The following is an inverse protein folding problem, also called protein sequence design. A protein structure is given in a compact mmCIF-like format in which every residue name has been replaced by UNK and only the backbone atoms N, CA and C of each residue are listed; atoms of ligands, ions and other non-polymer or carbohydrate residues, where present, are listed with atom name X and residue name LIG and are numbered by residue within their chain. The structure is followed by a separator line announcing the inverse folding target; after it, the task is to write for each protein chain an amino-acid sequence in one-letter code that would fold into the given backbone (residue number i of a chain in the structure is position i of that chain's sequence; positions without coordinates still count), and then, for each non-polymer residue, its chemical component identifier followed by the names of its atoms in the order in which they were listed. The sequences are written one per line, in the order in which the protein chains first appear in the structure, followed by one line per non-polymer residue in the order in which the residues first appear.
data_IF_273367566474
#
_entry.id   IF_273367566474
#
_cell.length_a   1.000
_cell.length_b   1.000
_cell.length_c   1.000
_cell.angle_alpha   90.00
_cell.angle_beta   90.00
_cell.angle_gamma   90.00
#
_symmetry.space_group_name_H-M   'P 1'
#
loop_
_entity.id
_entity.type
_entity.pdbx_description
1 polymer ?
#
# COMPACT_ATOMS: atom_id res chain seq x y z
N UNK A 1 31.36 -11.30 -7.21
CA UNK A 1 29.76 -11.25 -7.32
C UNK A 1 29.29 -9.67 -7.80
N UNK A 2 28.89 -9.83 -8.80
CA UNK A 2 28.35 -8.08 -8.89
C UNK A 2 27.43 -7.49 -7.96
N UNK A 3 27.27 -6.25 -8.04
CA UNK A 3 27.08 -5.60 -6.54
C UNK A 3 25.75 -6.15 -7.26
N UNK A 4 24.50 -5.89 -6.53
CA UNK A 4 23.44 -5.46 -6.69
C UNK A 4 22.79 -4.05 -6.05
N UNK A 5 22.32 -3.88 -7.12
CA UNK A 5 22.20 -2.34 -7.41
C UNK A 5 20.80 -1.73 -6.78
N UNK A 6 20.63 -0.83 -5.95
CA UNK A 6 19.14 -0.35 -5.08
C UNK A 6 17.74 -0.62 -6.07
N UNK A 7 17.62 -0.44 -7.01
CA UNK A 7 16.78 -0.43 -7.81
C UNK A 7 16.54 -2.38 -8.37
N UNK A 8 17.72 -2.52 -8.32
CA UNK A 8 17.10 -4.07 -8.41
C UNK A 8 17.06 -4.84 -6.94
N UNK A 9 17.04 -4.69 -5.71
CA UNK A 9 16.59 -4.58 -4.62
C UNK A 9 15.21 -4.58 -4.96
N UNK A 10 15.00 -3.27 -4.45
CA UNK A 10 13.44 -2.66 -4.88
C UNK A 10 12.73 -3.61 -6.29
N UNK A 11 12.72 -3.66 -7.16
CA UNK A 11 12.37 -4.54 -8.11
C UNK A 11 11.61 -5.93 -7.86
N UNK A 12 13.16 -6.35 -6.95
CA UNK A 12 12.68 -8.10 -6.25
C UNK A 12 11.46 -7.80 -5.43
N UNK A 13 11.82 -7.11 -4.56
CA UNK A 13 10.80 -6.84 -3.22
C UNK A 13 9.77 -6.92 -3.45
N UNK A 14 9.17 -5.56 -4.20
CA UNK A 14 7.87 -5.48 -5.10
C UNK A 14 7.16 -6.30 -5.97
N UNK A 15 7.97 -6.81 -7.20
CA UNK A 15 7.81 -8.06 -7.69
C UNK A 15 7.49 -9.29 -6.45
N UNK A 16 7.94 -9.71 -5.39
CA UNK A 16 8.18 -10.55 -4.50
C UNK A 16 6.65 -10.60 -4.09
N UNK A 17 5.95 -9.44 -3.59
CA UNK A 17 5.49 -9.15 -2.16
C UNK A 17 4.16 -8.96 -3.13
N UNK A 18 3.90 -8.85 -4.43
CA UNK A 18 2.81 -8.48 -5.06
C UNK A 18 2.09 -9.53 -5.08
N UNK A 19 2.35 -10.62 -5.44
CA UNK A 19 1.80 -11.79 -5.53
C UNK A 19 0.69 -12.18 -4.22
N UNK A 20 1.64 -12.05 -2.98
CA UNK A 20 0.98 -12.32 -1.97
C UNK A 20 0.34 -10.85 -1.40
N UNK A 21 0.17 -10.08 -1.53
CA UNK A 21 -0.35 -8.93 -1.65
C UNK A 21 -2.12 -9.20 -2.20
N UNK A 22 -2.31 -9.43 -3.85
CA UNK A 22 -3.10 -9.45 -4.95
C UNK A 22 -3.51 -10.33 -4.10
N UNK A 23 -3.15 -11.88 -3.69
CA UNK A 23 -4.14 -13.16 -2.55
C UNK A 23 -4.50 -12.61 -2.03
N UNK A 24 -4.03 -11.41 -0.96
CA UNK A 24 -4.81 -11.47 0.35
C UNK A 24 -6.21 -10.18 -0.06
N UNK A 25 -5.49 -9.20 -0.93
CA UNK A 25 -7.23 -8.35 -1.46
C UNK A 25 -7.80 -9.10 -2.29
N UNK A 26 -7.98 -10.39 -3.03
CA UNK A 26 -8.38 -11.35 -3.37
C UNK A 26 -9.70 -11.67 -2.06
N UNK A 27 -8.86 -12.38 -0.98
CA UNK A 27 -9.78 -12.72 0.01
C UNK A 27 -10.60 -11.97 0.36
N UNK A 28 -10.32 -10.85 0.69
CA UNK A 28 -11.11 -9.45 1.43
C UNK A 28 -11.80 -8.88 0.38
N UNK A 29 -11.46 -8.56 -0.87
CA UNK A 29 -12.80 -9.13 -2.04
C UNK A 29 -13.88 -10.31 -2.10
N UNK A 30 -13.74 -11.35 -1.64
CA UNK A 30 -14.25 -12.69 -1.79
C UNK A 30 -14.34 -12.97 -2.81
N UNK A 31 -13.60 -12.80 -3.63
CA UNK A 31 -12.50 -13.69 -5.06
C UNK A 31 -11.74 -14.36 -4.22
N UNK A 32 -11.41 -15.31 -3.04
CA UNK A 32 -11.11 -16.51 -2.80
C UNK A 32 -11.35 -18.05 -4.36
N UNK A 33 -10.09 -18.63 -4.82
CA UNK A 33 -10.50 -19.33 -5.46
C UNK A 33 -11.45 -20.60 -4.85
N UNK A 34 -11.86 -21.47 -5.46
CA UNK A 34 -13.23 -22.49 -4.53
C UNK A 34 -12.12 -23.60 -4.68
N UNK A 35 -11.97 -23.85 -3.78
CA UNK A 35 -11.67 -25.22 -3.23
C UNK A 35 -12.44 -26.25 -3.24
N UNK A 36 -12.38 -27.17 -4.51
CA UNK A 36 -13.13 -27.78 -4.49
C UNK A 36 -12.70 -29.39 -3.65
N UNK A 37 -13.13 -30.24 -2.86
CA UNK A 37 -12.89 -31.49 -2.16
C UNK A 37 -13.06 -32.64 -3.17
N UNK A 38 -13.70 -32.37 -4.20
CA UNK A 38 -13.04 -33.75 -5.26
C UNK A 38 -13.79 -33.15 -6.69
N UNK A 39 -12.87 -34.19 -7.48
CA UNK A 39 -13.40 -33.56 -8.80
C UNK A 39 -15.29 -33.80 -9.23
N UNK A 40 -15.60 -34.97 -9.13
CA UNK A 40 -16.89 -34.61 -9.19
C UNK A 40 -17.72 -33.03 -8.78
N UNK A 41 -17.52 -32.50 -7.69
CA UNK A 41 -17.85 -31.56 -7.54
C UNK A 41 -17.60 -29.87 -8.14
N UNK A 42 -16.62 -30.05 -8.61
CA UNK A 42 -16.19 -29.11 -9.78
C UNK A 42 -16.89 -29.66 -10.74
N UNK A 43 -16.86 -30.68 -11.55
CA UNK A 43 -17.70 -30.84 -12.76
C UNK A 43 -19.08 -30.34 -12.32
N UNK A 44 -19.91 -30.22 -10.95
CA UNK A 44 -21.16 -30.47 -11.25
C UNK A 44 -21.41 -28.88 -10.67
N UNK A 45 -20.14 -27.48 -10.19
CA UNK A 45 -20.02 -26.62 -10.05
C UNK A 45 -20.03 -25.77 -10.97
N UNK A 46 -18.96 -26.37 -12.11
CA UNK A 46 -18.10 -25.69 -13.02
C UNK A 46 -19.23 -24.62 -13.64
N UNK A 47 -20.20 -25.22 -14.10
CA UNK A 47 -21.08 -24.21 -15.17
C UNK A 47 -22.27 -23.38 -14.09
N UNK A 48 -21.83 -23.71 -12.97
CA UNK A 48 -22.97 -22.20 -11.86
C UNK A 48 -22.03 -21.40 -11.87
N UNK A 49 -21.98 -19.94 -12.68
CA UNK A 49 -21.36 -18.42 -12.32
C UNK A 49 -21.89 -18.01 -11.06
N UNK A 50 -22.75 -18.96 -9.43
CA UNK A 50 -23.12 -18.18 -8.84
C UNK A 50 -21.84 -18.91 -8.01
N UNK A 51 -20.80 -17.89 -7.12
CA UNK A 51 -20.12 -17.95 -6.43
C UNK A 51 -20.80 -17.90 -4.68
N UNK A 52 -20.82 -19.08 -4.42
CA UNK A 52 -21.72 -19.12 -2.91
C UNK A 52 -20.67 -18.72 -1.66
N UNK A 53 -19.84 -18.12 -2.05
CA UNK A 53 -19.41 -17.80 -0.73
C UNK A 53 -19.52 -16.65 0.21
N UNK A 54 -19.43 -17.18 1.77
CA UNK A 54 -19.79 -15.73 2.29
C UNK A 54 -18.20 -15.06 2.55
N UNK A 55 -17.92 -14.14 2.31
CA UNK A 55 -17.52 -13.06 2.55
C UNK A 55 -16.66 -12.75 4.44
N UNK A 56 -16.50 -14.31 5.06
CA UNK A 56 -16.43 -13.58 6.37
C UNK A 56 -14.61 -13.20 6.25
N UNK A 57 -14.11 -12.58 5.46
CA UNK A 57 -12.47 -12.16 5.44
C UNK A 57 -12.36 -10.61 5.35
N UNK A 58 -13.96 -10.04 4.43
CA UNK A 58 -14.15 -9.05 4.63
C UNK A 58 -15.11 -8.75 6.26
N UNK A 59 -15.81 -9.31 6.50
CA UNK A 59 -16.54 -8.76 7.67
C UNK A 59 -15.54 -9.39 9.07
N UNK A 60 -14.53 -9.90 8.92
CA UNK A 60 -13.76 -9.74 10.18
C UNK A 60 -12.59 -8.63 9.72
N UNK A 61 -12.36 -8.02 8.91
CA UNK A 61 -11.53 -6.86 8.91
C UNK A 61 -12.11 -5.45 9.07
N UNK A 62 -13.67 -5.10 7.93
CA UNK A 62 -13.75 -4.56 8.77
C UNK A 62 -14.76 -3.75 10.23
N UNK A 63 -14.97 -5.10 10.55
CA UNK A 63 -15.40 -5.15 12.17
C UNK A 63 -13.90 -4.62 12.97
N UNK A 64 -12.89 -4.64 12.66
CA UNK A 64 -11.73 -3.63 13.32
C UNK A 64 -11.61 -2.52 12.49
N UNK A 65 -12.35 -2.01 11.32
CA UNK A 65 -11.87 -0.99 10.73
C UNK A 65 -12.40 0.25 11.48
N UNK A 66 -14.15 -0.22 11.19
CA UNK A 66 -15.11 0.21 12.28
C UNK A 66 -14.72 0.85 13.57
N UNK A 67 -13.89 0.58 14.24
CA UNK A 67 -13.16 1.03 15.21
C UNK A 67 -12.16 1.90 15.67
N UNK A 68 -11.56 1.64 13.78
CA UNK A 68 -10.06 2.46 14.00
C UNK A 68 -10.34 4.15 13.71
N UNK A 69 -9.72 5.06 13.85
CA UNK A 69 -9.65 6.61 14.09
C UNK A 69 -8.39 6.81 14.44
N UNK A 70 -8.59 7.93 13.32
CA UNK A 70 -7.25 8.26 13.65
C UNK A 70 -7.34 9.87 13.97
N UNK A 71 -6.60 10.18 15.35
CA UNK A 71 -7.44 11.48 15.98
C UNK A 71 -5.87 12.49 15.58
N UNK A 72 -6.62 13.73 15.32
CA UNK A 72 -6.16 14.50 15.66
C UNK A 72 -4.46 15.29 16.66
N UNK A 73 -3.72 15.15 16.32
CA UNK A 73 -2.70 15.53 17.16
C UNK A 73 -2.66 16.62 18.23
N UNK A 74 -2.33 16.21 19.41
CA UNK A 74 -2.43 17.34 20.61
C UNK A 74 -1.34 17.72 21.17
N UNK A 75 -1.02 18.97 21.22
CA UNK A 75 0.29 19.43 22.04
C UNK A 75 -0.33 19.49 23.58
N UNK A 76 0.30 18.86 24.76
CA UNK A 76 -0.02 19.43 26.04
C UNK A 76 0.53 20.46 26.54
N UNK A 77 -0.40 21.43 27.00
CA UNK A 77 -0.87 22.58 27.28
C UNK A 77 -0.10 23.43 26.68
N UNK A 78 -0.17 23.42 25.13
CA UNK A 78 -0.03 24.04 23.88
C UNK A 78 -0.94 24.99 23.41
N UNK A 79 -2.04 25.01 23.66
CA UNK A 79 -3.40 25.55 22.65
C UNK A 79 -2.94 25.76 21.35
N UNK A 80 -1.95 27.19 21.21
CA UNK A 80 -2.15 27.77 20.09
C UNK A 80 -1.30 26.33 18.89
N UNK A 81 -0.22 25.89 19.46
CA UNK A 81 0.53 25.32 18.47
C UNK A 81 -0.36 23.93 18.32
N UNK A 82 -1.51 23.35 19.14
CA UNK A 82 -2.31 22.33 18.74
C UNK A 82 -3.45 22.39 17.31
N UNK A 83 -4.06 24.28 17.87
CA UNK A 83 -4.89 24.56 16.70
C UNK A 83 -4.00 24.78 15.38
N UNK A 84 -2.89 24.92 15.50
CA UNK A 84 -2.01 24.96 14.50
C UNK A 84 -1.76 23.85 13.29
N UNK A 85 -1.33 22.37 14.46
CA UNK A 85 -1.48 21.17 14.01
C UNK A 85 -2.91 20.72 13.33
N UNK A 86 -3.79 21.33 14.27
CA UNK A 86 -5.03 20.58 13.37
C UNK A 86 -4.96 21.14 12.34
N UNK A 87 -4.77 22.53 12.05
CA UNK A 87 -4.81 23.09 10.70
C UNK A 87 -4.38 22.37 9.54
N UNK A 88 -2.91 22.10 10.08
CA UNK A 88 -2.25 20.99 8.62
C UNK A 88 -2.50 19.89 9.02
N UNK A 89 -3.24 19.27 9.98
CA UNK A 89 -3.83 17.91 9.96
C UNK A 89 -4.80 18.04 8.60
N UNK A 90 -5.55 19.06 8.47
CA UNK A 90 -6.78 19.06 8.06
C UNK A 90 -5.94 18.99 6.40
N UNK A 91 -5.03 19.77 6.33
CA UNK A 91 -5.01 20.79 5.10
C UNK A 91 -3.86 19.27 4.49
N UNK A 92 -3.40 18.30 5.21
CA UNK A 92 -2.32 17.41 4.25
C UNK A 92 -3.73 16.30 3.85
N UNK A 93 -5.02 16.52 4.08
CA UNK A 93 -5.86 15.26 3.05
C UNK A 93 -6.17 14.03 4.21
N UNK A 94 -4.66 13.74 5.07
CA UNK A 94 -4.99 12.48 5.57
C UNK A 94 -6.13 11.90 6.49
N UNK A 95 -6.60 12.69 7.04
CA UNK A 95 -8.18 12.46 7.30
C UNK A 95 -8.75 12.00 6.29
N UNK A 96 -9.36 11.88 4.90
CA UNK A 96 -9.69 11.73 3.92
C UNK A 96 -9.21 9.94 3.14
N UNK A 97 -8.11 10.06 3.50
CA UNK A 97 -7.50 8.71 3.28
C UNK A 97 -6.98 7.79 4.35
N UNK A 98 -7.62 8.29 5.36
CA UNK A 98 -7.69 7.67 6.74
C UNK A 98 -8.24 5.86 6.52
N UNK A 99 -9.66 5.60 5.57
CA UNK A 99 -9.59 4.61 5.94
C UNK A 99 -8.79 3.93 4.89
N UNK A 100 -8.42 3.96 3.99
CA UNK A 100 -7.62 3.37 2.36
C UNK A 100 -6.59 2.59 3.17
N UNK A 101 -5.90 3.78 4.27
CA UNK A 101 -4.87 3.46 5.26
C UNK A 101 -5.12 2.42 6.02
N UNK A 102 -6.10 2.14 6.70
CA UNK A 102 -6.20 1.34 7.93
C UNK A 102 -6.41 -0.03 7.15
N UNK A 103 -7.49 -0.09 6.07
CA UNK A 103 -8.11 -1.14 5.01
C UNK A 103 -6.67 -1.97 4.48
N UNK A 104 -5.44 -1.02 4.13
CA UNK A 104 -4.42 -1.61 3.80
C UNK A 104 -3.60 -2.31 4.60
N UNK A 105 -3.46 -1.71 6.02
CA UNK A 105 -2.83 -2.31 6.97
C UNK A 105 -3.50 -3.53 7.37
N UNK A 106 -4.74 -3.74 7.85
CA UNK A 106 -5.54 -4.27 8.14
C UNK A 106 -5.34 -5.93 6.99
N UNK A 107 -5.50 -5.54 5.45
CA UNK A 107 -5.24 -6.70 4.96
C UNK A 107 -3.93 -7.09 4.95
N UNK A 108 -3.24 -6.16 4.45
CA UNK A 108 -1.22 -6.81 3.68
C UNK A 108 -0.40 -6.60 5.26
N UNK A 109 -1.08 -5.97 6.11
CA UNK A 109 -0.01 -5.93 7.45
C UNK A 109 1.27 -4.44 6.96
N UNK A 110 0.70 -3.47 5.93
CA UNK A 110 1.94 -2.55 5.66
C UNK A 110 0.54 -1.69 5.21
N UNK A 111 0.98 -0.49 5.72
CA UNK A 111 0.17 0.93 4.28
C UNK A 111 1.67 2.04 4.18
N UNK A 112 1.19 2.75 3.04
CA UNK A 112 2.63 3.88 2.46
C UNK A 112 1.82 5.35 2.70
N UNK A 113 2.67 5.99 3.55
CA UNK A 113 1.73 7.26 3.18
C UNK A 113 3.28 7.90 2.92
N UNK A 114 3.23 8.66 1.38
CA UNK A 114 4.26 9.19 0.96
C UNK A 114 3.88 11.60 1.14
N UNK A 115 4.82 12.32 2.11
CA UNK A 115 4.83 13.15 2.86
C UNK A 115 5.17 13.86 1.31
N UNK A 116 4.90 15.33 0.71
CA UNK A 116 5.47 16.01 -0.13
C UNK A 116 4.74 17.46 0.30
N UNK A 117 6.00 18.39 0.02
CA UNK A 117 5.28 19.65 0.02
C UNK A 117 4.62 19.82 -1.25
N UNK A 118 3.03 21.12 -1.63
CA UNK A 118 2.84 21.15 -3.12
C UNK A 118 3.61 22.62 -2.84
N UNK A 119 3.04 22.62 -4.23
CA UNK A 119 3.93 24.06 -5.52
C UNK A 119 3.74 25.65 -4.25
N UNK A 120 3.04 25.43 -2.88
CA UNK A 120 2.98 26.71 -2.07
C UNK A 120 3.46 26.49 -0.84
N UNK A 121 4.27 25.14 -0.94
CA UNK A 121 5.39 24.31 0.39
C UNK A 121 4.41 24.38 1.64
N UNK A 122 3.04 24.28 1.31
CA UNK A 122 2.10 23.17 1.94
C UNK A 122 2.28 22.10 2.23
N UNK A 123 2.72 21.05 3.58
CA UNK A 123 2.83 19.74 3.32
C UNK A 123 1.74 18.96 3.26
N UNK A 124 1.48 18.01 2.26
CA UNK A 124 0.49 17.07 1.25
C UNK A 124 0.78 15.86 2.15
N UNK A 125 -0.24 14.99 2.29
CA UNK A 125 0.10 13.58 2.38
C UNK A 125 -0.79 12.77 1.34
N UNK A 126 -0.65 11.67 1.08
CA UNK A 126 -0.81 10.76 0.16
C UNK A 126 -0.59 9.49 0.32
N UNK A 127 -1.55 8.71 0.56
CA UNK A 127 -2.09 7.45 0.68
C UNK A 127 -1.34 6.63 -0.56
N UNK A 128 -0.77 5.42 -0.45
CA UNK A 128 -0.11 4.65 -1.86
C UNK A 128 -0.41 3.13 -1.14
N UNK A 129 -1.28 2.20 -1.68
CA UNK A 129 -1.27 0.94 -1.86
C UNK A 129 -0.39 0.08 -1.83
N UNK A 130 0.03 -0.42 -0.75
CA UNK A 130 1.01 -1.06 -0.10
C UNK A 130 1.78 -2.27 -1.14
N UNK A 131 1.00 -2.54 -2.19
CA UNK A 131 1.19 -3.84 -3.51
C UNK A 131 2.23 -2.56 -4.71
N UNK A 132 2.35 -1.19 -4.29
CA UNK A 132 3.14 -0.56 -5.31
C UNK A 132 4.40 0.13 -4.19
N UNK A 133 4.54 -0.03 -3.30
CA UNK A 133 5.57 0.63 -2.24
C UNK A 133 6.48 -0.17 -2.02
N UNK A 134 7.20 0.08 -1.46
CA UNK A 134 8.40 -0.77 -0.44
C UNK A 134 9.23 0.56 0.01
N UNK A 135 9.87 0.02 1.89
CA UNK A 135 10.57 0.63 2.13
C UNK A 135 12.16 -0.63 2.71
N UNK A 136 12.88 -0.25 2.02
CA UNK A 136 14.14 -1.05 2.38
C UNK A 136 15.21 -0.18 3.85
N UNK A 137 14.84 -0.96 4.42
CA UNK A 137 15.76 -0.61 5.83
C UNK A 137 16.92 -0.53 5.95
N UNK A 138 18.22 -0.10 6.80
CA UNK A 138 19.79 -0.70 6.80
C UNK A 138 19.33 -1.88 7.67
N UNK A 139 20.46 -2.79 7.43
CA UNK A 139 20.78 -4.48 8.10
C UNK A 139 20.94 -4.14 9.25
N UNK A 140 22.05 -2.93 9.49
CA UNK A 140 22.76 -2.89 10.98
C UNK A 140 21.84 -1.88 12.02
N UNK A 141 20.89 -1.29 11.03
CA UNK A 141 20.12 -0.42 11.86
C UNK A 141 18.68 -0.69 11.31
N UNK A 142 17.75 -1.44 11.93
CA UNK A 142 16.49 -1.33 11.27
C UNK A 142 15.44 -0.16 11.66
N UNK A 143 15.82 0.18 12.27
CA UNK A 143 14.86 2.33 12.44
C UNK A 143 15.19 3.22 11.49
N UNK A 144 16.57 2.84 10.47
CA UNK A 144 17.16 3.78 9.49
C UNK A 144 16.87 3.27 8.23
N UNK A 145 15.51 4.27 7.46
CA UNK A 145 15.14 3.93 6.61
C UNK A 145 16.72 4.23 5.45
N UNK A 146 17.14 3.20 4.58
CA UNK A 146 17.61 3.23 3.32
C UNK A 146 17.38 4.39 2.17
N UNK A 147 16.53 3.56 1.71
CA UNK A 147 15.38 3.87 0.62
C UNK A 147 13.91 3.52 0.93
N UNK A 148 12.72 4.09 0.28
CA UNK A 148 11.70 3.31 -0.07
C UNK A 148 11.74 3.82 -1.66
N UNK A 149 10.76 2.64 -2.25
CA UNK A 149 10.66 2.63 -3.70
C UNK A 149 8.80 2.77 -3.93
N UNK A 150 8.38 3.34 -5.11
CA UNK A 150 7.16 3.10 -5.49
C UNK A 150 7.26 3.30 -7.04
N UNK A 151 6.57 1.62 -7.19
CA UNK A 151 6.18 1.92 -8.69
C UNK A 151 4.85 2.37 -9.22
N UNK A 152 4.14 1.90 -10.84
CA UNK A 152 3.59 1.91 -11.04
C UNK A 152 3.10 1.95 -12.48
N UNK A 153 1.99 1.69 -13.08
CA UNK A 153 1.81 1.56 -14.82
C UNK A 153 1.31 3.05 -14.95
N UNK A 154 2.07 3.10 -15.94
CA UNK A 154 1.21 5.10 -16.51
C UNK A 154 0.85 4.53 -17.94
N UNK A 155 0.24 5.05 -18.61
CA UNK A 155 -0.69 5.15 -20.19
C UNK A 155 0.60 4.31 -20.78
N UNK A 156 -0.51 3.64 -22.16
CA UNK A 156 0.73 2.42 -22.86
C UNK A 156 1.01 1.66 -22.16
N UNK A 157 1.33 0.90 -21.09
CA UNK A 157 1.74 -0.02 -20.48
C UNK A 157 2.87 0.11 -19.93
N UNK A 158 3.60 1.50 -19.76
CA UNK A 158 5.03 1.44 -19.56
C UNK A 158 5.27 2.04 -18.11
N UNK A 159 5.79 1.06 -17.19
CA UNK A 159 6.10 0.91 -15.63
C UNK A 159 7.02 1.77 -15.34
N UNK A 160 6.88 3.28 -14.33
CA UNK A 160 7.58 3.97 -13.68
C UNK A 160 7.78 3.83 -12.39
N UNK A 161 9.16 3.73 -11.91
CA UNK A 161 9.59 3.52 -10.70
C UNK A 161 10.48 4.74 -10.40
N UNK A 162 10.04 5.23 -9.08
CA UNK A 162 10.54 6.04 -7.91
C UNK A 162 11.48 5.19 -6.86
N UNK A 163 13.07 5.89 -7.15
CA UNK A 163 13.78 5.89 -5.72
C UNK A 163 13.81 6.79 -4.75
N UNK A 164 13.42 6.74 -3.17
CA UNK A 164 13.48 7.73 -2.51
C UNK A 164 14.35 7.64 -1.45
N UNK A 165 15.50 8.80 -1.50
CA UNK A 165 16.59 8.68 -0.74
C UNK A 165 16.11 9.85 0.26
N UNK A 166 17.33 10.13 1.36
CA UNK A 166 16.95 11.02 2.25
C UNK A 166 17.79 12.11 1.64
N UNK A 167 18.15 12.50 1.07
CA UNK A 167 18.79 13.34 -0.10
C UNK A 167 18.64 13.59 -1.83
N UNK A 168 17.70 12.45 -1.90
CA UNK A 168 17.65 12.80 -3.61
C UNK A 168 16.41 11.66 -4.24
N UNK A 169 15.96 11.92 -5.03
CA UNK A 169 14.78 11.29 -5.95
C UNK A 169 15.93 10.37 -7.17
N UNK A 170 15.43 9.29 -7.58
CA UNK A 170 15.61 9.01 -8.96
C UNK A 170 14.62 8.01 -9.47
N UNK A 171 14.58 8.44 -10.93
CA UNK A 171 13.30 8.43 -11.56
C UNK A 171 13.84 7.25 -12.28
N UNK A 172 13.13 6.07 -12.93
CA UNK A 172 13.11 5.39 -13.79
C UNK A 172 11.90 4.91 -14.52
N UNK A 173 11.98 4.42 -15.84
CA UNK A 173 11.49 3.99 -16.79
C UNK A 173 11.39 3.28 -17.41
N UNK A 174 10.40 1.83 -17.74
CA UNK A 174 10.75 0.43 -18.11
C UNK A 174 10.56 1.18 -19.85
N UNK A 175 11.93 -0.10 -20.15
CA UNK A 175 12.23 0.31 -22.39
C UNK A 175 10.75 -0.43 -23.30
N UNK A 176 10.01 -0.96 -22.23
CA UNK A 176 9.18 -1.82 -22.79
C UNK A 176 8.00 -1.83 -22.12
N UNK A 177 6.55 -1.40 -23.05
CA UNK A 177 5.56 -1.74 -22.37
C UNK A 177 5.25 -3.35 -21.54
N UNK A 178 4.99 -3.00 -20.43
CA UNK A 178 4.36 -4.39 -19.87
C UNK A 178 2.70 -4.48 -19.86
N UNK A 179 2.34 -5.73 -20.55
CA UNK A 179 1.34 -6.59 -20.62
C UNK A 179 0.91 -7.40 -19.33
N UNK A 180 -0.09 -6.58 -18.32
CA UNK A 180 -0.55 -7.71 -17.23
C UNK A 180 -0.99 -9.08 -17.77
#
# INVERSE_FOLDING_TARGET
MAQVTDLQIAISALSGKKFRYDRLWRYYDGEAPLVYTSERLRDVFSGLDARFTENWCAVVVDSVLDRMELRTPNISGDMAGTAHLSQLWEETGLVDDEYAIHEDVAVTGESFVIAWPDDDDIPQAFHNDARLCHAEYDSENPRRLRFAAKWWQADGGIVRLTLYYPDRLEYYVSKRAYQA
#
